data_IF_172841248488
#
_entry.id   IF_172841248488
#
_cell.length_a   1.000
_cell.length_b   1.000
_cell.length_c   1.000
_cell.angle_alpha   90.00
_cell.angle_beta   90.00
_cell.angle_gamma   90.00
#
_symmetry.space_group_name_H-M   'P 1'
#
loop_
_entity.id
_entity.type
_entity.pdbx_description
1 polymer ?
#
# COMPACT_ATOMS: atom_id res chain seq x y z
N UNK A 1 7.78 -29.67 14.62
CA UNK A 1 6.45 -29.12 13.85
C UNK A 1 5.60 -30.45 14.09
N UNK A 2 4.74 -30.40 14.86
CA UNK A 2 3.45 -31.59 14.41
C UNK A 2 2.46 -31.20 13.36
N UNK A 3 2.46 -32.18 12.63
CA UNK A 3 1.11 -31.82 11.55
C UNK A 3 -0.16 -32.66 11.89
N UNK A 4 -0.04 -33.83 12.84
CA UNK A 4 -1.29 -34.70 13.33
C UNK A 4 -1.36 -35.84 12.62
N UNK A 5 -0.01 -35.45 11.58
CA UNK A 5 0.15 -36.97 11.05
C UNK A 5 0.51 -38.49 12.51
N UNK A 6 0.84 -39.66 11.75
CA UNK A 6 0.98 -40.95 12.86
C UNK A 6 2.86 -40.81 12.73
N UNK A 7 3.20 -39.71 12.58
CA UNK A 7 4.68 -39.27 12.90
C UNK A 7 5.02 -38.26 13.89
N UNK A 8 3.94 -37.22 13.96
CA UNK A 8 4.29 -36.13 14.20
C UNK A 8 3.14 -35.65 14.89
N UNK A 9 2.60 -35.92 15.91
CA UNK A 9 1.30 -35.75 16.64
C UNK A 9 1.63 -34.58 17.16
N UNK A 10 0.37 -33.62 16.83
CA UNK A 10 -0.20 -32.16 17.69
C UNK A 10 -0.49 -32.73 18.74
N UNK A 11 -0.04 -32.05 19.75
CA UNK A 11 -0.47 -32.53 21.35
C UNK A 11 -0.72 -31.46 22.40
N UNK A 12 -0.06 -30.15 21.75
CA UNK A 12 -0.63 -28.89 22.44
C UNK A 12 -0.34 -27.82 21.50
N UNK A 13 -1.48 -26.96 22.18
CA UNK A 13 -1.14 -25.18 21.95
C UNK A 13 -0.09 -24.45 22.76
N UNK A 14 0.95 -23.88 22.07
CA UNK A 14 1.82 -23.12 22.96
C UNK A 14 1.76 -21.90 22.93
N UNK A 15 1.39 -21.01 23.96
CA UNK A 15 0.94 -19.95 24.40
C UNK A 15 1.57 -19.10 23.65
N UNK A 16 0.84 -18.28 22.39
CA UNK A 16 1.37 -16.77 21.52
C UNK A 16 2.03 -17.65 20.05
N UNK A 17 2.04 -18.86 19.58
CA UNK A 17 2.34 -19.80 18.81
C UNK A 17 1.56 -19.17 17.94
N UNK A 18 1.41 -19.16 16.57
CA UNK A 18 0.61 -19.21 15.47
C UNK A 18 0.67 -20.36 14.67
N UNK A 19 -0.47 -20.83 13.93
CA UNK A 19 -0.63 -21.86 13.47
C UNK A 19 -1.27 -22.13 12.45
N UNK A 20 -1.30 -22.76 11.50
CA UNK A 20 -2.29 -23.17 10.13
C UNK A 20 -3.03 -23.94 11.07
N UNK A 21 -4.32 -24.32 10.73
CA UNK A 21 -4.94 -25.03 10.49
C UNK A 21 -6.13 -25.24 9.47
N UNK A 22 -6.24 -26.41 8.87
CA UNK A 22 -6.91 -26.99 7.71
C UNK A 22 -7.59 -28.63 8.01
N UNK A 23 -9.37 -28.35 7.90
CA UNK A 23 -10.52 -29.40 8.23
C UNK A 23 -11.07 -29.92 6.31
N UNK A 24 -11.53 -30.62 6.19
CA UNK A 24 -12.36 -30.71 5.02
C UNK A 24 -13.88 -29.92 5.72
N UNK A 25 -14.13 -30.45 6.52
CA UNK A 25 -15.13 -30.02 7.42
C UNK A 25 -15.34 -28.94 8.33
N UNK A 26 -16.32 -28.30 8.23
CA UNK A 26 -16.84 -27.06 9.71
C UNK A 26 -16.47 -27.80 10.66
N UNK A 27 -15.51 -27.48 11.75
CA UNK A 27 -15.51 -28.00 12.82
C UNK A 27 -15.56 -26.65 13.97
N UNK A 28 -15.61 -27.10 15.09
CA UNK A 28 -15.58 -26.28 16.75
C UNK A 28 -14.43 -26.75 17.34
N UNK A 29 -13.48 -25.69 17.47
CA UNK A 29 -12.81 -26.33 18.59
C UNK A 29 -13.10 -25.39 19.94
N UNK A 30 -13.01 -26.53 20.96
CA UNK A 30 -13.17 -25.59 22.43
C UNK A 30 -11.74 -25.87 23.14
N UNK A 31 -11.86 -24.61 23.49
CA UNK A 31 -10.77 -24.55 24.81
C UNK A 31 -11.34 -24.52 25.89
N UNK A 32 -11.04 -24.97 26.97
CA UNK A 32 -10.97 -24.41 28.15
C UNK A 32 -9.73 -24.23 28.96
N UNK A 33 -9.98 -23.25 29.91
CA UNK A 33 -8.81 -22.63 30.90
C UNK A 33 -8.89 -21.76 31.32
N UNK A 34 -7.72 -20.99 31.78
CA UNK A 34 -7.94 -19.70 32.32
C UNK A 34 -7.54 -18.85 31.08
N UNK A 35 -8.40 -17.47 30.99
CA UNK A 35 -7.73 -16.49 30.30
C UNK A 35 -6.23 -16.29 30.51
N UNK A 36 -5.30 -16.14 29.73
CA UNK A 36 -4.28 -14.86 29.38
C UNK A 36 -4.48 -13.64 29.63
N UNK A 37 -3.74 -13.09 30.73
CA UNK A 37 -3.17 -11.59 31.24
C UNK A 37 -1.85 -11.08 31.18
N UNK A 38 -1.05 -12.07 31.30
CA UNK A 38 0.53 -11.73 31.47
C UNK A 38 0.75 -11.78 30.25
N UNK A 39 1.95 -10.72 30.21
CA UNK A 39 3.21 -10.82 28.78
C UNK A 39 3.45 -12.24 28.46
N UNK A 40 3.59 -12.79 26.59
CA UNK A 40 4.34 -13.80 26.38
C UNK A 40 5.26 -13.60 25.63
N UNK A 41 6.54 -14.18 25.71
CA UNK A 41 7.59 -14.46 25.33
C UNK A 41 7.93 -15.54 23.95
N UNK A 42 7.88 -14.83 23.06
CA UNK A 42 8.81 -16.27 22.00
C UNK A 42 9.61 -16.21 21.48
N UNK A 43 10.86 -17.30 21.02
CA UNK A 43 11.82 -17.16 20.25
C UNK A 43 11.50 -16.91 18.80
N UNK A 44 11.70 -16.20 18.22
CA UNK A 44 11.29 -15.99 16.68
C UNK A 44 12.92 -15.87 15.61
N UNK A 45 12.41 -16.63 14.93
CA UNK A 45 14.62 -17.24 13.95
C UNK A 45 14.47 -15.93 12.46
N UNK A 46 15.62 -15.53 11.80
CA UNK A 46 15.87 -15.57 11.29
C UNK A 46 16.66 -16.41 10.37
N UNK A 47 16.40 -16.91 9.06
CA UNK A 47 16.94 -18.01 8.55
C UNK A 47 17.22 -17.41 7.33
N UNK A 48 18.40 -16.99 6.66
CA UNK A 48 18.98 -16.81 5.28
C UNK A 48 18.38 -17.70 3.89
N UNK A 49 18.71 -18.82 4.63
CA UNK A 49 18.58 -20.25 3.64
C UNK A 49 16.93 -20.43 2.91
N UNK A 50 15.96 -19.34 4.12
CA UNK A 50 14.70 -19.12 3.27
C UNK A 50 14.33 -18.64 2.03
N UNK A 51 15.65 -17.95 1.22
CA UNK A 51 14.73 -16.76 0.69
C UNK A 51 14.15 -16.06 0.76
N UNK A 52 13.38 -15.70 0.16
CA UNK A 52 11.85 -15.07 0.08
C UNK A 52 11.23 -14.85 1.33
N UNK A 53 11.16 -16.18 1.96
CA UNK A 53 10.63 -16.27 3.40
C UNK A 53 11.43 -16.32 4.53
N UNK A 54 12.81 -15.97 4.47
CA UNK A 54 13.49 -15.69 5.61
C UNK A 54 12.79 -14.45 6.48
N UNK A 55 13.01 -14.70 7.59
CA UNK A 55 12.58 -13.50 9.14
C UNK A 55 10.89 -14.06 9.05
N UNK A 56 10.34 -14.36 8.59
CA UNK A 56 8.82 -15.24 8.64
C UNK A 56 8.45 -16.04 10.02
N UNK A 57 7.77 -15.73 10.73
CA UNK A 57 7.35 -16.06 12.06
C UNK A 57 6.19 -16.36 12.37
N UNK A 58 5.10 -17.72 12.49
CA UNK A 58 4.06 -17.57 13.14
C UNK A 58 3.51 -17.38 14.25
N UNK A 59 2.78 -16.13 14.83
CA UNK A 59 2.50 -15.57 15.72
C UNK A 59 0.82 -15.47 15.66
N UNK A 60 0.61 -16.05 17.21
CA UNK A 60 -0.83 -16.08 17.57
C UNK A 60 -1.79 -15.48 18.38
N UNK A 61 -2.10 -14.31 18.39
CA UNK A 61 -3.02 -13.79 19.81
C UNK A 61 -3.51 -14.33 20.70
N UNK A 62 -2.23 -14.05 22.08
CA UNK A 62 -2.93 -15.04 22.93
C UNK A 62 -3.61 -14.19 23.89
N UNK A 63 -4.37 -13.15 23.69
CA UNK A 63 -5.10 -12.40 25.06
C UNK A 63 -7.24 -13.18 24.15
N UNK A 64 -8.03 -12.62 25.36
CA UNK A 64 -8.99 -12.61 24.89
C UNK A 64 -9.93 -10.96 24.53
N UNK A 65 -9.06 -10.52 24.34
CA UNK A 65 -9.08 -9.24 22.82
C UNK A 65 -8.50 -9.17 22.23
N UNK A 66 -8.96 -7.96 20.84
CA UNK A 66 -8.20 -7.68 19.91
C UNK A 66 -6.47 -6.43 20.83
N UNK A 67 -5.73 -7.23 19.67
CA UNK A 67 -4.25 -6.52 19.48
C UNK A 67 -3.91 -5.97 18.31
N UNK A 68 -2.60 -5.85 17.88
CA UNK A 68 -1.80 -5.00 16.64
C UNK A 68 -0.75 -5.03 17.04
N UNK A 69 -0.20 -4.73 16.00
CA UNK A 69 1.46 -5.30 16.04
C UNK A 69 2.54 -4.01 17.20
N UNK A 70 1.48 -3.08 17.30
CA UNK A 70 1.71 -1.96 18.66
C UNK A 70 2.00 -2.55 20.06
N UNK A 71 1.81 -3.83 20.02
CA UNK A 71 1.23 -4.95 21.55
C UNK A 71 3.03 -5.86 21.65
N UNK A 72 3.53 -5.47 20.27
CA UNK A 72 4.99 -6.41 19.91
C UNK A 72 6.37 -5.57 20.43
N UNK A 73 6.94 -5.71 21.19
CA UNK A 73 8.13 -5.96 21.32
C UNK A 73 9.50 -6.94 21.06
N UNK A 74 10.19 -6.25 20.14
CA UNK A 74 11.57 -6.97 19.98
C UNK A 74 12.87 -7.37 21.16
N UNK A 75 13.81 -7.74 21.48
CA UNK A 75 14.94 -7.60 22.05
C UNK A 75 16.01 -7.27 20.96
N UNK A 76 17.30 -6.88 21.73
CA UNK A 76 19.01 -7.10 20.96
C UNK A 76 18.84 -6.03 19.95
N UNK A 77 17.74 -4.75 19.62
CA UNK A 77 17.67 -4.25 18.03
C UNK A 77 17.04 -4.40 17.32
N UNK A 78 16.51 -6.08 16.92
CA UNK A 78 15.58 -6.69 16.21
C UNK A 78 14.55 -5.24 15.85
N UNK A 79 14.35 -5.64 14.18
CA UNK A 79 12.98 -5.12 14.15
C UNK A 79 12.04 -5.49 13.42
N UNK A 80 10.75 -5.53 13.65
CA UNK A 80 10.08 -6.46 12.83
C UNK A 80 9.82 -5.78 11.76
N UNK A 81 9.19 -5.91 10.70
CA UNK A 81 8.94 -5.30 9.52
C UNK A 81 7.24 -4.52 9.98
N UNK A 82 7.21 -4.13 9.23
CA UNK A 82 5.45 -2.97 9.60
C UNK A 82 4.75 -3.96 9.01
N UNK A 83 3.27 -4.47 9.42
CA UNK A 83 2.29 -5.13 8.96
C UNK A 83 2.94 -6.66 8.95
N UNK A 84 1.54 -7.59 9.06
CA UNK A 84 2.00 -9.16 8.96
C UNK A 84 0.69 -9.54 7.88
N UNK A 85 1.15 -10.94 7.70
CA UNK A 85 0.06 -11.73 6.17
C UNK A 85 -0.76 -12.66 7.49
N UNK A 86 -1.61 -12.71 7.04
CA UNK A 86 -2.83 -13.97 7.14
C UNK A 86 -3.00 -14.56 6.30
N UNK A 87 -3.30 -16.07 6.56
CA UNK A 87 -3.36 -16.95 5.59
C UNK A 87 -5.01 -17.51 5.23
N UNK A 88 -5.76 -17.04 4.48
CA UNK A 88 -6.75 -17.51 4.89
C UNK A 88 -7.71 -18.87 3.91
N UNK A 89 -8.71 -19.02 3.79
CA UNK A 89 -8.90 -20.54 3.62
C UNK A 89 -8.48 -21.04 1.95
N UNK A 90 -8.98 -19.65 0.96
CA UNK A 90 -9.28 -19.71 -0.28
C UNK A 90 -7.19 -19.96 -0.55
N UNK A 91 -6.01 -19.71 0.38
CA UNK A 91 -5.20 -19.78 0.15
C UNK A 91 -4.21 -18.50 -0.40
N UNK A 92 -4.88 -17.30 -0.07
CA UNK A 92 -4.38 -16.27 -0.21
C UNK A 92 -3.43 -15.86 0.92
N UNK A 93 -2.27 -15.51 0.58
CA UNK A 93 -1.48 -14.87 1.64
C UNK A 93 -2.19 -13.08 1.78
N UNK A 94 -3.18 -12.70 2.28
CA UNK A 94 -3.02 -11.23 2.83
C UNK A 94 -2.50 -10.25 3.78
N UNK A 95 -1.83 -9.67 2.80
CA UNK A 95 -1.34 -8.05 3.92
C UNK A 95 -2.04 -7.44 4.60
N UNK A 96 -1.73 -6.93 5.99
CA UNK A 96 -2.89 -6.30 6.60
C UNK A 96 -1.60 -5.27 6.83
N UNK A 97 -1.80 -4.03 7.28
CA UNK A 97 -0.78 -3.05 7.74
C UNK A 97 -0.80 -3.05 9.84
N UNK A 98 0.56 -2.57 9.89
CA UNK A 98 0.54 -2.55 11.28
C UNK A 98 -0.15 -2.09 12.56
N UNK A 99 -1.01 -1.44 11.98
CA UNK A 99 -2.15 -0.81 12.59
C UNK A 99 -3.66 -1.97 12.87
N UNK A 100 -3.53 -2.94 11.97
CA UNK A 100 -4.88 -3.65 11.95
C UNK A 100 -5.01 -4.91 13.14
N UNK A 101 -6.24 -4.93 13.13
CA UNK A 101 -6.82 -5.48 14.35
C UNK A 101 -5.84 -7.01 14.31
N UNK A 102 -5.63 -8.03 15.36
CA UNK A 102 -5.55 -9.22 15.56
C UNK A 102 -6.56 -9.85 16.23
N UNK A 103 -7.67 -10.43 15.96
CA UNK A 103 -8.47 -10.96 16.78
C UNK A 103 -8.19 -11.86 17.99
N UNK A 104 -8.91 -12.37 18.87
CA UNK A 104 -8.34 -13.28 19.72
C UNK A 104 -8.28 -14.83 19.13
N UNK A 105 -7.29 -15.26 19.06
CA UNK A 105 -6.62 -17.15 18.44
C UNK A 105 -6.24 -16.94 16.86
N UNK A 106 -6.45 -15.48 16.57
CA UNK A 106 -5.67 -15.38 15.11
C UNK A 106 -4.30 -15.91 14.74
N UNK A 107 -3.99 -16.17 14.21
CA UNK A 107 -2.53 -16.40 14.00
C UNK A 107 -2.49 -15.59 13.15
N UNK A 108 -1.10 -14.59 13.06
CA UNK A 108 -0.76 -14.07 11.71
C UNK A 108 1.03 -14.06 11.60
N UNK A 109 1.67 -13.86 10.14
CA UNK A 109 3.01 -14.10 9.79
C UNK A 109 3.78 -13.04 10.09
N UNK A 110 4.43 -12.62 11.40
CA UNK A 110 5.14 -11.31 11.31
C UNK A 110 6.78 -11.46 10.49
N UNK A 111 7.54 -10.95 10.22
CA UNK A 111 8.87 -10.56 9.88
C UNK A 111 9.93 -9.97 10.41
N UNK A 112 10.90 -10.91 10.74
CA UNK A 112 11.96 -9.96 11.64
C UNK A 112 13.35 -10.05 10.17
N UNK A 113 14.22 -8.95 10.73
CA UNK A 113 15.38 -9.28 10.49
C UNK A 113 16.38 -9.71 11.03
N UNK A 114 16.37 -10.15 12.39
CA UNK A 114 16.88 -11.08 13.10
C UNK A 114 16.37 -11.88 14.26
N UNK A 115 17.35 -12.63 14.48
CA UNK A 115 17.22 -13.64 15.15
C UNK A 115 16.71 -13.51 16.79
N UNK A 116 15.18 -13.67 17.45
CA UNK A 116 15.25 -12.46 18.31
C UNK A 116 14.00 -12.91 19.32
N UNK A 117 13.82 -12.57 20.66
CA UNK A 117 13.10 -12.89 21.66
C UNK A 117 11.54 -12.07 20.94
N UNK A 118 10.42 -12.17 21.10
CA UNK A 118 9.35 -10.91 20.89
C UNK A 118 8.54 -11.49 21.94
N UNK A 119 8.03 -10.61 22.24
CA UNK A 119 7.53 -10.20 23.09
C UNK A 119 5.91 -9.53 23.32
N UNK A 120 5.19 -10.47 23.23
CA UNK A 120 3.57 -10.21 23.27
C UNK A 120 2.74 -9.23 24.67
N UNK A 121 2.55 -8.31 24.13
CA UNK A 121 2.00 -7.72 25.36
C UNK A 121 0.49 -7.48 25.81
N UNK A 122 0.14 -7.36 26.98
CA UNK A 122 -1.02 -7.33 27.06
C UNK A 122 -1.93 -6.08 26.60
N UNK A 123 -1.09 -4.92 26.84
CA UNK A 123 -1.68 -3.58 26.85
C UNK A 123 -0.28 -2.91 25.55
N UNK A 124 -0.43 -2.14 24.72
CA UNK A 124 0.90 -1.82 23.58
C UNK A 124 1.44 -1.34 24.31
N UNK A 125 2.99 -1.85 23.82
CA UNK A 125 4.22 -1.40 24.37
C UNK A 125 5.02 -0.59 24.21
N UNK A 126 4.09 0.45 23.55
CA UNK A 126 4.71 2.41 23.30
C UNK A 126 3.27 2.79 22.51
N UNK A 127 2.97 3.80 22.80
CA UNK A 127 2.34 4.94 22.09
C UNK A 127 3.15 4.67 21.31
N UNK A 128 3.74 4.17 19.99
CA UNK A 128 3.91 4.49 18.61
C UNK A 128 3.21 6.11 18.25
N UNK A 129 4.67 6.67 17.82
CA UNK A 129 4.24 7.82 17.46
C UNK A 129 3.15 8.59 16.94
N UNK A 130 2.18 9.20 17.43
CA UNK A 130 0.39 9.04 16.77
C UNK A 130 1.04 10.21 15.33
N UNK A 131 2.25 10.56 14.57
CA UNK A 131 2.35 10.88 13.40
C UNK A 131 2.36 9.77 12.50
N UNK A 132 0.81 10.42 11.93
CA UNK A 132 0.50 8.84 11.03
C UNK A 132 0.64 10.02 9.69
N UNK A 133 1.78 9.26 8.94
CA UNK A 133 2.04 10.48 7.41
C UNK A 133 1.53 9.53 6.11
N UNK A 134 0.34 8.72 6.75
CA UNK A 134 -0.51 8.31 5.35
C UNK A 134 0.33 7.17 5.12
N UNK A 135 -0.99 6.07 4.17
CA UNK A 135 -0.03 5.15 3.50
C UNK A 135 -1.27 5.13 1.81
N UNK A 136 -0.55 4.60 1.21
CA UNK A 136 -1.24 4.34 -0.62
C UNK A 136 -1.47 2.92 0.00
N UNK A 137 -3.10 2.36 -0.53
CA UNK A 137 -3.34 0.82 -0.67
C UNK A 137 -3.43 0.71 -2.23
N UNK A 138 -2.82 0.17 -3.02
CA UNK A 138 -2.97 -0.57 -4.22
C UNK A 138 -3.01 -1.73 -4.61
N UNK A 139 -4.12 -2.14 -5.12
CA UNK A 139 -5.04 -3.16 -5.21
C UNK A 139 -4.89 -3.53 -6.66
N UNK A 140 -5.21 -5.02 -6.77
CA UNK A 140 -5.58 -5.55 -8.21
C UNK A 140 -6.32 -6.67 -7.82
N UNK A 141 -7.15 -6.95 -8.82
CA UNK A 141 -8.63 -7.69 -8.54
C UNK A 141 -8.47 -8.45 -10.23
N UNK A 142 -9.09 -9.43 -10.24
CA UNK A 142 -9.99 -10.51 -10.98
C UNK A 142 -11.10 -10.50 -10.84
N UNK A 143 -11.92 -11.16 -11.93
CA UNK A 143 -13.41 -11.59 -11.20
C UNK A 143 -13.48 -12.55 -10.19
N UNK A 144 -12.61 -13.06 -9.35
CA UNK A 144 -12.93 -13.61 -8.22
C UNK A 144 -11.64 -13.84 -7.06
N UNK A 145 -10.63 -12.47 -7.35
CA UNK A 145 -9.81 -12.56 -6.30
C UNK A 145 -8.89 -11.26 -6.68
N UNK A 146 -8.38 -10.69 -5.20
CA UNK A 146 -7.62 -9.48 -5.12
C UNK A 146 -6.43 -10.39 -4.66
N UNK A 147 -5.38 -9.15 -4.82
CA UNK A 147 -4.21 -9.03 -3.91
C UNK A 147 -4.21 -7.42 -3.78
N UNK A 148 -3.29 -6.67 -2.82
CA UNK A 148 -2.61 -5.78 -2.23
C UNK A 148 -1.30 -5.47 -1.97
N UNK A 149 -0.62 -4.69 -2.25
CA UNK A 149 0.26 -4.03 -1.79
C UNK A 149 0.29 -2.48 -0.50
N UNK A 150 1.21 -2.28 0.08
CA UNK A 150 1.20 -0.90 0.49
C UNK A 150 2.14 -0.12 0.42
N UNK A 151 2.11 0.98 0.09
CA UNK A 151 3.01 2.07 0.15
C UNK A 151 2.99 3.36 1.23
N UNK A 152 3.66 2.74 2.75
CA UNK A 152 3.80 3.84 3.84
C UNK A 152 4.95 4.43 4.39
N UNK A 153 4.24 5.88 4.61
CA UNK A 153 5.26 7.15 4.87
C UNK A 153 5.68 7.16 5.86
N UNK A 154 5.77 6.56 6.94
CA UNK A 154 5.97 6.26 8.23
C UNK A 154 7.40 5.28 8.01
N UNK A 155 7.63 5.76 9.39
CA UNK A 155 9.42 5.06 9.89
C UNK A 155 9.17 3.81 10.30
N UNK A 156 9.95 3.07 9.85
CA UNK A 156 10.28 1.07 10.08
C UNK A 156 10.84 0.48 8.82
N UNK A 157 10.36 -0.51 9.19
CA UNK A 157 11.31 -1.92 8.15
C UNK A 157 9.62 -1.83 7.15
N UNK A 158 9.87 -1.92 5.80
CA UNK A 158 9.27 -3.14 4.85
C UNK A 158 8.74 -4.66 4.99
N UNK A 159 7.49 -4.92 4.88
CA UNK A 159 7.54 -6.01 4.87
C UNK A 159 7.47 -6.43 3.00
N UNK A 160 8.47 -7.91 2.98
CA UNK A 160 8.60 -8.74 2.01
C UNK A 160 7.16 -9.03 1.41
N UNK A 161 7.20 -9.22 0.08
CA UNK A 161 5.79 -9.90 -0.58
C UNK A 161 6.71 -10.72 -0.85
N UNK A 162 5.27 -11.99 -0.25
CA UNK A 162 5.24 -13.61 -0.34
C UNK A 162 4.51 -13.90 -1.51
N UNK A 163 4.41 -14.81 -2.18
CA UNK A 163 3.50 -15.67 -2.92
C UNK A 163 2.42 -16.11 -2.60
N UNK A 164 1.29 -16.18 -3.21
CA UNK A 164 -0.03 -16.86 -2.85
C UNK A 164 0.50 -18.34 -2.85
N UNK A 165 -0.48 -19.15 -1.79
CA UNK A 165 -0.53 -20.92 -2.03
C UNK A 165 -1.29 -21.25 -3.23
N UNK A 166 -2.54 -20.16 -3.67
CA UNK A 166 -3.33 -20.21 -4.81
C UNK A 166 -2.71 -19.40 -5.84
N UNK A 167 -2.72 -20.28 -6.93
CA UNK A 167 -1.68 -19.80 -8.15
C UNK A 167 -2.74 -19.20 -9.36
N UNK A 168 -4.37 -19.09 -9.04
CA UNK A 168 -5.39 -18.53 -9.39
C UNK A 168 -5.01 -16.77 -8.69
N UNK A 169 -4.46 -16.17 -7.89
CA UNK A 169 -4.74 -15.17 -7.38
C UNK A 169 -3.46 -13.93 -8.00
N UNK A 170 -4.23 -12.86 -8.40
CA UNK A 170 -2.75 -12.24 -9.09
C UNK A 170 -2.41 -11.64 -7.93
N UNK A 171 -0.66 -11.00 -8.40
CA UNK A 171 0.28 -10.11 -7.31
C UNK A 171 0.34 -9.25 -7.40
N UNK A 172 0.59 -8.17 -6.65
CA UNK A 172 0.57 -6.91 -7.01
C UNK A 172 1.97 -6.39 -5.63
N UNK A 173 3.22 -5.67 -5.82
CA UNK A 173 4.11 -5.82 -5.28
C UNK A 173 4.82 -4.20 -5.44
N UNK A 174 6.00 -3.87 -4.35
CA UNK A 174 6.36 -2.75 -4.87
C UNK A 174 7.87 -2.78 -4.77
N UNK A 175 8.35 -2.66 -6.00
CA UNK A 175 9.89 -3.03 -5.84
C UNK A 175 10.85 -1.48 -5.01
N UNK A 176 11.82 -1.94 -4.56
CA UNK A 176 12.77 -1.04 -4.00
C UNK A 176 14.17 -1.52 -3.82
N UNK A 177 14.96 -0.98 -4.67
CA UNK A 177 16.34 -1.41 -4.09
C UNK A 177 16.72 -3.23 -4.54
N UNK A 178 16.13 -3.61 -5.24
CA UNK A 178 16.21 -4.69 -5.92
C UNK A 178 15.45 -5.96 -4.48
N UNK A 179 14.65 -5.49 -3.46
CA UNK A 179 13.83 -6.09 -3.01
C UNK A 179 11.47 -6.21 -3.46
N UNK A 180 11.23 -6.99 -3.13
CA UNK A 180 9.79 -6.73 -3.56
C UNK A 180 8.93 -6.68 -2.28
N UNK A 181 7.93 -5.50 -2.29
CA UNK A 181 7.83 -5.08 -0.74
C UNK A 181 6.18 -5.37 -1.23
N UNK A 182 5.76 -5.90 -0.01
CA UNK A 182 3.98 -5.75 -0.01
C UNK A 182 3.84 -4.66 0.88
N UNK A 183 4.17 -4.39 1.72
CA UNK A 183 4.76 -2.73 2.68
C UNK A 183 5.58 -2.52 2.44
N UNK A 184 6.08 -1.22 1.22
CA UNK A 184 6.88 -0.78 0.87
C UNK A 184 7.02 0.83 1.82
N UNK A 185 8.29 0.95 2.54
CA UNK A 185 8.52 2.04 3.06
C UNK A 185 9.32 3.12 1.93
N UNK A 186 8.51 4.23 2.01
CA UNK A 186 8.84 5.27 1.24
C UNK A 186 8.95 6.60 1.75
N UNK A 187 9.75 7.61 1.62
CA UNK A 187 9.56 9.36 1.75
C UNK A 187 8.06 10.04 1.53
N UNK A 188 7.66 10.87 2.19
CA UNK A 188 6.10 11.51 1.31
C UNK A 188 6.55 12.62 0.59
N UNK A 189 7.80 12.67 0.37
CA UNK A 189 7.61 13.39 -1.33
C UNK A 189 8.48 12.70 -2.15
N UNK A 190 8.09 11.43 -2.60
CA UNK A 190 7.96 10.70 -3.16
C UNK A 190 7.05 10.92 -4.34
N UNK A 191 7.81 11.41 -5.65
CA UNK A 191 6.70 11.40 -7.05
C UNK A 191 6.06 10.88 -7.91
N UNK A 192 7.05 9.19 -7.77
CA UNK A 192 6.53 8.09 -8.74
C UNK A 192 7.12 6.90 -7.66
N UNK A 193 5.83 5.81 -8.01
CA UNK A 193 5.76 4.72 -7.19
C UNK A 193 5.85 3.55 -8.45
N UNK A 194 6.66 2.83 -8.47
CA UNK A 194 6.86 1.59 -9.55
C UNK A 194 5.85 0.83 -8.57
N UNK A 195 5.17 0.08 -9.66
CA UNK A 195 4.56 -1.06 -9.32
C UNK A 195 4.64 -2.23 -10.54
N UNK A 196 4.86 -3.52 -9.87
CA UNK A 196 4.86 -4.35 -10.61
C UNK A 196 3.61 -5.49 -10.01
N UNK A 197 2.60 -5.77 -11.18
CA UNK A 197 2.23 -6.64 -11.40
C UNK A 197 2.52 -8.14 -11.36
N UNK A 198 1.78 -9.00 -11.26
CA UNK A 198 2.20 -10.77 -12.22
C UNK A 198 0.58 -11.13 -12.14
N UNK A 199 -0.13 -11.68 -13.54
CA UNK A 199 -1.29 -11.99 -13.55
C UNK A 199 -1.27 -13.33 -13.43
N UNK A 200 -1.77 -13.88 -12.53
CA UNK A 200 -2.24 -15.89 -12.32
C UNK A 200 -3.05 -15.90 -14.18
N UNK A 201 -3.52 -15.29 -14.72
CA UNK A 201 -4.32 -16.41 -15.62
C UNK A 201 -4.41 -15.35 -16.62
N UNK A 202 -4.07 -15.46 -17.88
CA UNK A 202 -4.62 -14.88 -19.15
C UNK A 202 -6.55 -14.05 -19.08
N UNK A 203 -6.22 -13.37 -18.50
CA UNK A 203 -7.81 -12.58 -18.48
C UNK A 203 -7.58 -10.39 -18.02
N UNK A 204 -8.78 -10.43 -17.73
CA UNK A 204 -8.79 -8.66 -17.43
C UNK A 204 -8.87 -8.67 -16.15
N UNK A 205 -8.52 -7.44 -15.25
CA UNK A 205 -7.53 -7.30 -14.39
C UNK A 205 -8.33 -5.86 -14.38
N UNK A 206 -8.08 -5.27 -12.67
CA UNK A 206 -8.67 -3.82 -12.40
C UNK A 206 -7.36 -3.78 -11.50
N UNK A 207 -7.01 -2.57 -11.42
CA UNK A 207 -5.97 -1.53 -10.67
C UNK A 207 -6.38 -0.55 -9.89
N UNK A 208 -6.61 -0.29 -8.69
CA UNK A 208 -7.05 0.92 -7.77
C UNK A 208 -6.24 1.01 -7.08
N UNK A 209 -6.37 2.81 -6.29
CA UNK A 209 -5.52 3.02 -5.13
C UNK A 209 -6.59 3.54 -4.62
N UNK A 210 -5.87 3.45 -3.19
CA UNK A 210 -7.25 4.33 -1.78
C UNK A 210 -6.19 4.53 -0.94
N UNK A 211 -5.82 6.20 -0.70
CA UNK A 211 -5.11 7.30 -0.15
C UNK A 211 -5.62 7.10 1.44
N UNK A 212 -5.16 7.09 2.92
CA UNK A 212 -5.35 6.66 3.90
C UNK A 212 -4.55 7.86 4.87
N UNK A 213 -4.84 8.50 5.20
CA UNK A 213 -4.26 9.64 5.93
C UNK A 213 -3.50 10.61 5.09
N UNK A 214 -3.79 10.51 4.07
CA UNK A 214 -2.70 11.63 2.78
C UNK A 214 -3.59 12.03 2.14
N UNK A 215 -3.16 12.98 1.50
CA UNK A 215 -4.46 13.50 0.29
C UNK A 215 -3.35 14.28 -1.16
N UNK A 216 -3.83 13.64 -1.70
CA UNK A 216 -3.00 13.98 -3.53
C UNK A 216 -3.76 14.79 -4.15
N UNK A 217 -2.95 15.92 -4.81
CA UNK A 217 -3.79 16.45 -5.77
C UNK A 217 -4.05 16.08 -7.26
N UNK A 218 -2.85 15.15 -7.39
CA UNK A 218 -2.77 14.14 -8.70
C UNK A 218 -2.40 12.25 -8.16
N UNK A 219 -2.94 11.79 -8.67
CA UNK A 219 -2.53 10.49 -8.93
C UNK A 219 -3.22 9.78 -10.11
N UNK A 220 -1.78 9.43 -10.95
CA UNK A 220 -1.73 9.17 -12.52
C UNK A 220 -1.29 7.50 -12.63
N UNK A 221 -1.82 6.73 -13.14
CA UNK A 221 -0.90 5.38 -13.64
C UNK A 221 -0.74 5.50 -14.84
N UNK A 222 0.69 5.30 -15.08
CA UNK A 222 0.89 4.96 -16.18
C UNK A 222 1.17 3.25 -16.67
N UNK A 223 0.51 2.91 -17.87
CA UNK A 223 0.56 1.34 -17.88
C UNK A 223 1.81 1.44 -19.07
N UNK A 224 3.01 1.39 -18.79
CA UNK A 224 4.10 1.58 -19.80
C UNK A 224 3.93 0.46 -21.33
N UNK A 225 3.06 -0.90 -20.74
CA UNK A 225 2.92 -1.42 -21.89
C UNK A 225 2.03 -1.00 -23.10
N UNK A 226 1.24 -0.27 -22.91
CA UNK A 226 0.08 0.19 -23.92
C UNK A 226 0.62 2.31 -23.75
N UNK A 227 0.82 2.98 -23.15
CA UNK A 227 0.93 4.29 -23.22
C UNK A 227 0.09 4.73 -22.11
N UNK A 228 -1.07 4.18 -22.01
CA UNK A 228 -2.47 4.58 -21.09
C UNK A 228 -1.66 5.15 -20.15
N UNK A 229 -2.26 6.24 -19.59
CA UNK A 229 -2.11 7.14 -17.99
C UNK A 229 -3.54 7.04 -17.85
N UNK A 230 -4.10 7.21 -16.76
CA UNK A 230 -5.10 7.27 -16.18
C UNK A 230 -5.27 7.90 -14.41
N UNK A 231 -6.26 8.32 -14.19
CA UNK A 231 -6.26 9.05 -13.33
C UNK A 231 -6.90 8.72 -12.46
N UNK A 232 -6.23 8.04 -11.13
CA UNK A 232 -7.00 6.66 -9.79
C UNK A 232 -7.21 7.38 -8.69
N UNK A 233 -7.37 9.53 -8.59
CA UNK A 233 -8.48 9.96 -8.21
C UNK A 233 -9.88 9.78 -8.34
N UNK A 234 -10.21 9.14 -10.15
CA UNK A 234 -11.37 9.20 -10.29
C UNK A 234 -11.90 7.76 -10.77
N UNK A 235 -11.16 7.06 -11.51
CA UNK A 235 -11.68 6.06 -11.56
C UNK A 235 -10.37 4.81 -11.37
N UNK A 236 -10.64 3.79 -11.63
CA UNK A 236 -9.53 2.88 -11.11
C UNK A 236 -9.09 1.78 -12.89
N UNK A 237 -8.53 1.65 -13.21
CA UNK A 237 -7.61 1.07 -14.68
C UNK A 237 -7.75 -0.22 -14.89
N UNK A 238 -8.55 -0.45 -16.02
CA UNK A 238 -9.16 -1.91 -16.53
C UNK A 238 -8.17 -2.33 -17.47
N UNK A 239 -7.41 -3.26 -17.77
CA UNK A 239 -6.61 -3.65 -18.30
C UNK A 239 -6.62 -5.51 -18.66
N UNK A 240 -6.05 -6.09 -19.87
CA UNK A 240 -6.07 -7.24 -20.20
C UNK A 240 -4.50 -7.71 -19.73
N UNK A 241 -3.90 -8.87 -19.05
CA UNK A 241 -2.64 -9.32 -18.96
C UNK A 241 -3.16 -11.16 -19.29
N UNK A 242 -1.59 -11.30 -19.01
CA UNK A 242 -1.02 -13.01 -19.34
C UNK A 242 0.06 -13.06 -17.98
N UNK A 243 -0.02 -14.62 -17.80
CA UNK A 243 1.00 -14.74 -16.63
C UNK A 243 2.75 -14.65 -17.27
N UNK A 244 2.83 -14.61 -18.30
CA UNK A 244 3.92 -13.91 -19.38
C UNK A 244 4.22 -12.58 -19.27
N UNK A 245 3.53 -12.04 -19.30
CA UNK A 245 3.62 -10.28 -19.40
C UNK A 245 4.67 -9.88 -18.33
N UNK A 246 5.18 -8.85 -18.81
CA UNK A 246 6.46 -8.41 -17.76
C UNK A 246 5.87 -7.90 -16.95
N UNK A 247 6.45 -8.00 -15.33
CA UNK A 247 5.64 -7.52 -14.02
C UNK A 247 5.94 -5.86 -14.14
N UNK A 248 6.98 -5.21 -14.52
CA UNK A 248 7.22 -3.78 -14.19
C UNK A 248 6.20 -3.51 -14.93
N UNK A 249 5.45 -3.12 -15.10
CA UNK A 249 4.11 -2.62 -16.14
C UNK A 249 3.56 -0.99 -15.26
N UNK A 250 3.53 -1.19 -14.56
CA UNK A 250 3.12 0.17 -14.09
C UNK A 250 3.94 1.12 -13.06
N UNK A 251 3.59 2.61 -13.19
CA UNK A 251 4.34 3.56 -12.40
C UNK A 251 2.79 4.69 -11.99
N UNK A 252 2.89 4.75 -10.84
CA UNK A 252 2.27 5.75 -10.26
C UNK A 252 2.44 7.04 -10.27
N UNK A 253 2.27 8.09 -11.01
CA UNK A 253 2.74 9.39 -10.34
C UNK A 253 2.01 9.96 -9.67
N UNK A 254 2.49 10.79 -8.71
CA UNK A 254 2.16 11.59 -7.31
C UNK A 254 2.34 13.19 -7.54
N UNK A 255 0.95 13.54 -6.68
CA UNK A 255 1.79 15.25 -6.70
C UNK A 255 0.81 15.50 -5.71
N UNK A 256 1.49 15.74 -4.27
CA UNK A 256 0.76 15.83 -2.67
C UNK A 256 -0.18 17.10 -2.87
N UNK A 257 -1.22 17.15 -2.20
CA UNK A 257 -2.05 18.33 -1.83
C UNK A 257 -1.65 19.24 -0.92
N UNK A 258 -0.71 20.10 -0.93
CA UNK A 258 0.06 21.00 0.12
C UNK A 258 -0.70 22.10 0.65
N UNK A 259 -2.06 21.79 0.85
CA UNK A 259 -3.14 22.79 1.16
C UNK A 259 -3.43 22.28 2.81
N UNK A 260 -2.01 22.39 3.61
CA UNK A 260 -2.28 22.21 4.43
C UNK A 260 -2.23 24.07 5.30
N UNK A 261 -3.79 24.82 5.12
CA UNK A 261 -4.47 25.63 6.15
C UNK A 261 -3.63 27.09 5.52
N UNK A 262 -3.15 27.42 4.95
CA UNK A 262 -2.92 28.48 4.52
C UNK A 262 -2.91 28.24 2.70
N UNK A 263 -3.60 29.22 2.04
CA UNK A 263 -4.08 29.07 0.94
C UNK A 263 -2.79 28.78 0.03
N UNK A 264 -2.38 28.03 -0.09
CA UNK A 264 -1.14 27.98 -1.18
C UNK A 264 -1.86 27.37 -2.27
N UNK A 265 -2.63 28.28 -3.46
CA UNK A 265 -3.34 28.06 -4.40
C UNK A 265 -2.76 27.15 -5.57
N UNK A 266 -1.61 26.64 -5.60
CA UNK A 266 -1.15 25.57 -6.45
C UNK A 266 -2.38 24.49 -6.80
N UNK A 267 -2.65 25.34 -8.00
CA UNK A 267 -3.73 24.12 -8.91
C UNK A 267 -3.52 23.78 -10.17
N UNK A 268 -2.07 23.39 -10.69
CA UNK A 268 -1.74 23.31 -11.73
C UNK A 268 0.10 23.52 -11.23
N UNK A 269 0.29 22.12 -12.13
CA UNK A 269 1.98 22.06 -12.29
C UNK A 269 2.11 21.29 -13.92
N UNK A 270 3.47 21.24 -14.07
CA UNK A 270 3.58 20.39 -15.30
C UNK A 270 4.71 19.18 -14.98
N UNK A 271 4.45 18.17 -15.88
CA UNK A 271 5.40 17.19 -16.06
C UNK A 271 4.98 16.30 -17.29
N UNK A 272 6.72 16.22 -17.93
CA UNK A 272 6.81 15.44 -19.00
C UNK A 272 6.15 15.99 -20.12
N UNK A 273 6.12 17.67 -20.33
CA UNK A 273 5.74 18.31 -20.88
C UNK A 273 4.26 18.34 -21.30
N UNK A 274 3.26 18.04 -19.98
CA UNK A 274 2.34 18.08 -19.78
C UNK A 274 1.99 19.31 -18.52
N UNK A 275 0.81 19.83 -19.13
CA UNK A 275 0.41 20.88 -17.51
C UNK A 275 -0.95 20.16 -17.06
N UNK A 276 -1.07 19.96 -15.76
CA UNK A 276 -2.10 19.03 -14.93
C UNK A 276 -2.59 20.27 -14.40
N UNK A 277 -3.75 20.52 -14.19
CA UNK A 277 -4.81 21.38 -14.25
C UNK A 277 -5.64 20.40 -12.93
N UNK A 278 -6.02 20.60 -11.25
CA UNK A 278 -6.70 20.31 -10.99
C UNK A 278 -7.54 21.07 -9.31
N UNK A 279 -8.37 20.48 -8.88
CA UNK A 279 -8.86 21.27 -7.93
C UNK A 279 -9.86 22.01 -8.50
N UNK A 280 -10.59 21.84 -9.57
CA UNK A 280 -11.60 22.85 -10.08
C UNK A 280 -12.97 21.77 -9.25
N UNK A 281 -13.87 22.84 -8.58
CA UNK A 281 -15.22 22.77 -8.76
C UNK A 281 -16.48 23.37 -9.85
N UNK A 282 -17.02 21.90 -9.95
CA UNK A 282 -18.05 22.22 -11.29
C UNK A 282 -17.47 22.63 -12.53
N UNK A 283 -17.82 23.56 -13.16
CA UNK A 283 -17.69 23.72 -14.39
C UNK A 283 -16.78 25.00 -13.92
N UNK A 284 -15.03 24.82 -14.49
CA UNK A 284 -14.50 25.80 -14.49
C UNK A 284 -13.62 26.12 -16.16
N UNK A 285 -13.14 27.63 -16.23
CA UNK A 285 -12.39 27.97 -17.03
C UNK A 285 -10.74 28.59 -16.42
N UNK A 286 -9.95 27.61 -17.55
CA UNK A 286 -8.44 27.97 -17.01
C UNK A 286 -8.05 29.10 -18.33
N UNK A 287 -7.34 29.91 -18.08
CA UNK A 287 -7.00 30.81 -19.16
C UNK A 287 -5.39 30.86 -18.76
N UNK A 288 -4.40 31.26 -19.61
CA UNK A 288 -2.86 31.15 -19.78
C UNK A 288 -2.72 32.81 -20.26
N UNK A 289 -1.85 32.99 -19.35
CA UNK A 289 -1.49 34.31 -20.24
C UNK A 289 0.57 34.06 -20.08
N UNK A 290 1.39 34.98 -21.09
CA UNK A 290 2.61 35.19 -20.67
C UNK A 290 2.72 35.85 -19.64
N UNK A 291 4.03 36.45 -19.31
CA UNK A 291 4.65 37.38 -18.37
C UNK A 291 3.97 38.66 -18.73
N UNK A 292 3.84 39.04 -19.79
CA UNK A 292 3.28 40.51 -20.47
C UNK A 292 1.90 40.59 -19.95
N UNK A 293 1.04 39.51 -19.53
CA UNK A 293 -0.61 39.36 -19.58
C UNK A 293 -1.07 39.44 -20.77
N UNK A 294 -0.56 38.91 -21.64
CA UNK A 294 -1.23 38.42 -23.38
C UNK A 294 -1.96 37.44 -23.19
N UNK A 295 -3.38 36.96 -23.65
CA UNK A 295 -3.51 35.88 -23.34
C UNK A 295 -2.89 35.03 -24.45
N UNK A 296 -2.42 33.00 -23.97
CA UNK A 296 -2.03 32.40 -24.94
C UNK A 296 -2.86 31.30 -24.77
N UNK A 297 -3.87 30.99 -24.05
CA UNK A 297 -4.65 29.71 -23.80
C UNK A 297 -5.84 30.07 -23.52
N UNK A 298 -7.02 29.21 -23.52
CA UNK A 298 -8.38 29.18 -22.60
C UNK A 298 -8.81 27.60 -23.21
N UNK A 299 -9.40 27.38 -21.75
CA UNK A 299 -9.82 25.96 -21.81
C UNK A 299 -11.07 25.93 -20.63
N UNK A 300 -11.75 25.10 -21.28
CA UNK A 300 -13.33 25.19 -20.53
C UNK A 300 -12.90 23.80 -19.60
N UNK A 301 -12.62 23.52 -18.49
CA UNK A 301 -12.51 22.31 -17.89
C UNK A 301 -14.04 21.79 -16.86
N UNK A 302 -13.76 20.69 -16.85
CA UNK A 302 -14.48 19.90 -15.63
C UNK A 302 -13.49 19.39 -14.31
N UNK A 303 -13.94 19.38 -13.32
CA UNK A 303 -12.86 18.92 -12.48
C UNK A 303 -10.99 19.09 -12.44
N UNK A 304 -11.15 18.68 -13.78
CA UNK A 304 -9.66 18.23 -14.38
C UNK A 304 -9.06 18.61 -15.55
N UNK A 305 -8.02 19.18 -16.17
CA UNK A 305 -7.28 19.03 -17.56
C UNK A 305 -6.00 18.68 -17.32
N UNK A 306 -5.64 18.12 -18.79
CA UNK A 306 -4.11 17.75 -19.01
C UNK A 306 -3.71 18.58 -20.21
N UNK A 307 -3.09 19.62 -20.14
CA UNK A 307 -2.74 20.58 -21.64
C UNK A 307 -1.67 20.37 -22.16
N UNK A 308 -1.54 19.82 -23.34
CA UNK A 308 0.16 19.63 -23.88
C UNK A 308 0.55 20.76 -23.91
N UNK A 309 2.23 20.55 -23.17
CA UNK A 309 3.35 22.10 -23.11
C UNK A 309 3.83 22.42 -24.63
N UNK A 310 3.72 21.02 -25.44
CA UNK A 310 4.27 21.37 -26.70
C UNK A 310 4.39 22.70 -27.80
N UNK A 311 2.83 23.31 -27.64
CA UNK A 311 2.59 24.49 -27.92
C UNK A 311 3.12 25.78 -27.61
N UNK A 312 3.59 25.92 -26.14
CA UNK A 312 4.28 26.96 -25.68
C UNK A 312 5.16 26.52 -25.63
N UNK A 313 6.17 27.90 -25.59
CA UNK A 313 7.60 28.22 -25.38
C UNK A 313 8.27 28.36 -24.33
N UNK A 314 9.48 27.91 -24.14
CA UNK A 314 10.08 27.85 -22.32
C UNK A 314 10.16 28.94 -22.39
N UNK A 315 9.53 29.44 -20.79
CA UNK A 315 9.51 30.74 -20.21
C UNK A 315 8.11 30.56 -19.07
N UNK A 316 7.97 31.42 -18.50
CA UNK A 316 6.96 31.52 -17.41
C UNK A 316 5.93 31.97 -18.00
N UNK A 317 4.65 31.41 -17.10
CA UNK A 317 3.08 31.87 -17.24
C UNK A 317 2.53 31.70 -16.17
N UNK A 318 1.66 32.42 -16.37
CA UNK A 318 0.16 32.77 -15.34
C UNK A 318 -1.03 32.10 -15.79
N UNK A 319 -1.13 31.01 -14.96
CA UNK A 319 -2.71 30.68 -14.89
C UNK A 319 -3.82 30.97 -14.08
N UNK A 320 -4.43 31.36 -14.94
CA UNK A 320 -5.58 31.76 -13.80
C UNK A 320 -6.91 30.87 -14.28
N UNK A 321 -7.32 30.29 -12.87
CA UNK A 321 -8.49 29.27 -13.23
C UNK A 321 -9.69 30.10 -12.04
N UNK A 322 -11.06 29.81 -13.19
CA UNK A 322 -12.14 30.57 -12.39
C UNK A 322 -13.14 29.29 -12.17
N UNK A 323 -13.63 28.55 -10.95
CA UNK A 323 -14.75 27.86 -10.90
C UNK A 323 -16.00 28.25 -9.91
N UNK A 324 -16.67 27.51 -9.25
CA UNK A 324 -17.80 27.88 -8.19
C UNK A 324 -17.17 28.66 -7.54
N UNK A 325 -15.88 27.74 -6.88
CA UNK A 325 -15.27 28.50 -5.64
C UNK A 325 -14.51 29.75 -5.88
N UNK A 326 -14.55 30.13 -7.02
CA UNK A 326 -13.97 32.21 -6.85
C UNK A 326 -12.48 31.53 -8.39
N UNK A 327 -11.63 32.66 -7.91
CA UNK A 327 -10.73 32.91 -8.83
C UNK A 327 -9.68 32.59 -8.16
N UNK A 328 -8.65 31.71 -9.01
CA UNK A 328 -7.31 31.36 -8.56
C UNK A 328 -6.37 31.59 -8.88
N UNK A 329 -4.95 32.43 -9.35
CA UNK A 329 -3.92 32.49 -9.53
C UNK A 329 -2.43 32.16 -9.77
N UNK A 330 -1.92 31.22 -10.73
CA UNK A 330 -1.03 30.78 -9.54
C UNK A 330 -0.12 30.77 -11.37
N UNK A 331 1.58 31.29 -11.32
CA UNK A 331 2.71 30.81 -12.00
C UNK A 331 3.87 29.51 -12.24
N UNK A 332 3.76 28.92 -13.63
CA UNK A 332 4.40 27.93 -13.84
C UNK A 332 5.38 28.18 -14.85
N UNK A 333 6.38 27.33 -15.01
CA UNK A 333 7.87 27.35 -15.66
C UNK A 333 7.83 26.46 -16.75
N UNK A 334 7.34 26.42 -17.84
CA UNK A 334 7.58 25.53 -19.18
C UNK A 334 8.90 25.93 -19.97
N UNK A 335 9.56 24.10 -19.58
CA UNK A 335 11.02 24.17 -19.78
C UNK A 335 11.03 23.61 -21.50
#
# INVERSE_FOLDING_TARGET
EGNGSVGSPFDKFELGQGYLYANKEDITIELTGTLNVEPVELDITYTTEMGDLAGFNFVGNPFAHNISEAHFATTNGAQLSNGFYVVSPEGAIVVRPANAVIAPMESVMVQTDATTKLTINNAPASKRSEINNGQLEINVANANYRDVAYVSFNDGKGLNKIGHRNAEIPMVYIPVDGANYAIAMMNQDVTEIPVSFQAATMGQYTIGVEAQDCEYAMMTLVDRFTGIETNLLIEDYTFIAKSNDSAERFIIKLAMDNSNGEANENFAFINNGMMYIYNIEGQGMVSIYDVTGRPVAEYNVATSANISTSDFAAGMYIIRMSDENGVKTQKIVVE
#
